data_IF_369583654703
#
_entry.id   IF_369583654703
#
_cell.length_a   1.000
_cell.length_b   1.000
_cell.length_c   1.000
_cell.angle_alpha   90.00
_cell.angle_beta   90.00
_cell.angle_gamma   90.00
#
_symmetry.space_group_name_H-M   'P 1'
#
loop_
_entity.id
_entity.type
_entity.pdbx_description
1 polymer ?
#
# COMPACT_ATOMS: atom_id res chain seq x y z
N UNK A 1 -41.03 -11.93 -31.35
CA UNK A 1 -39.99 -11.80 -30.32
C UNK A 1 -38.49 -11.65 -30.59
N UNK A 2 -38.51 -10.86 -32.02
CA UNK A 2 -37.18 -9.76 -32.27
C UNK A 2 -37.31 -8.72 -31.44
N UNK A 3 -38.17 -7.94 -31.19
CA UNK A 3 -38.31 -6.49 -30.40
C UNK A 3 -37.68 -6.71 -29.26
N UNK A 4 -38.11 -8.13 -28.58
CA UNK A 4 -37.51 -8.83 -26.67
C UNK A 4 -35.85 -8.67 -27.15
N UNK A 5 -35.65 -9.42 -28.04
CA UNK A 5 -34.41 -9.59 -28.76
C UNK A 5 -33.18 -8.26 -28.75
N UNK A 6 -34.00 -7.35 -29.26
CA UNK A 6 -33.37 -6.49 -29.76
C UNK A 6 -33.04 -5.30 -28.34
N UNK A 7 -34.25 -5.43 -27.69
CA UNK A 7 -34.19 -4.59 -26.16
C UNK A 7 -33.03 -5.67 -25.49
N UNK A 8 -33.44 -6.50 -25.14
CA UNK A 8 -31.98 -7.29 -24.69
C UNK A 8 -30.63 -6.97 -25.04
N UNK A 9 -30.83 -7.03 -26.54
CA UNK A 9 -29.62 -6.44 -26.62
C UNK A 9 -29.03 -5.22 -26.54
N UNK A 10 -29.82 -3.97 -26.78
CA UNK A 10 -29.58 -2.87 -26.78
C UNK A 10 -29.38 -2.45 -24.55
N UNK A 11 -30.10 -3.32 -24.08
CA UNK A 11 -29.74 -3.24 -22.91
C UNK A 11 -28.42 -3.44 -22.40
N UNK A 12 -28.03 -4.84 -22.87
CA UNK A 12 -26.62 -5.30 -23.02
C UNK A 12 -25.42 -3.98 -23.27
N UNK A 13 -25.80 -3.68 -23.71
CA UNK A 13 -24.93 -2.23 -24.86
C UNK A 13 -24.64 -1.08 -24.03
N UNK A 14 -26.12 -0.72 -23.53
CA UNK A 14 -26.01 0.22 -22.15
C UNK A 14 -25.19 -0.12 -20.86
N UNK A 15 -25.50 -1.56 -20.93
CA UNK A 15 -24.21 -1.82 -19.47
C UNK A 15 -22.76 -1.65 -19.49
N UNK A 16 -22.44 -2.09 -21.59
CA UNK A 16 -21.23 -2.50 -21.18
C UNK A 16 -20.63 -0.84 -22.11
N UNK A 17 -21.26 -0.16 -22.58
CA UNK A 17 -21.15 1.70 -22.47
C UNK A 17 -20.91 2.34 -21.16
N UNK A 18 -21.85 1.52 -19.81
CA UNK A 18 -21.72 2.23 -18.68
C UNK A 18 -20.14 1.63 -17.94
N UNK A 19 -19.91 0.69 -18.12
CA UNK A 19 -19.02 0.19 -17.66
C UNK A 19 -17.64 0.47 -17.95
N UNK A 20 -18.05 0.87 -19.43
CA UNK A 20 -16.69 1.39 -19.76
C UNK A 20 -16.15 2.83 -19.56
N UNK A 21 -17.05 3.51 -19.81
CA UNK A 21 -17.27 4.78 -18.82
C UNK A 21 -16.35 4.81 -17.63
N UNK A 22 -17.34 4.38 -16.33
CA UNK A 22 -16.78 4.18 -15.49
C UNK A 22 -15.23 3.42 -15.39
N UNK A 23 -14.73 2.92 -15.97
CA UNK A 23 -13.25 2.56 -15.97
C UNK A 23 -12.37 3.88 -16.61
N UNK A 24 -12.58 4.29 -17.20
CA UNK A 24 -12.38 5.37 -18.38
C UNK A 24 -12.56 6.83 -17.33
N UNK A 25 -13.07 6.59 -16.59
CA UNK A 25 -13.23 7.75 -15.54
C UNK A 25 -12.43 7.36 -14.53
N UNK A 26 -12.46 6.69 -13.67
CA UNK A 26 -11.10 5.58 -12.95
C UNK A 26 -10.04 6.01 -13.70
N UNK A 27 -9.12 5.45 -14.34
CA UNK A 27 -9.07 5.61 -15.66
C UNK A 27 -7.87 6.91 -15.37
N UNK A 28 -8.85 7.94 -15.85
CA UNK A 28 -8.66 9.67 -15.98
C UNK A 28 -7.94 10.19 -14.18
N UNK A 29 -8.89 9.88 -13.44
CA UNK A 29 -8.77 9.85 -11.94
C UNK A 29 -7.26 9.90 -11.54
N UNK A 30 -7.16 8.39 -11.76
CA UNK A 30 -6.02 7.81 -11.49
C UNK A 30 -4.45 8.35 -11.88
N UNK A 31 -4.42 8.88 -13.68
CA UNK A 31 -3.93 9.65 -14.19
C UNK A 31 -3.55 10.92 -13.31
N UNK A 32 -4.29 11.71 -13.02
CA UNK A 32 -4.55 12.94 -12.54
C UNK A 32 -3.59 12.72 -11.15
N UNK A 33 -4.08 11.83 -10.59
CA UNK A 33 -3.42 11.58 -8.94
C UNK A 33 -2.37 11.38 -9.02
N UNK A 34 -1.71 10.29 -10.48
CA UNK A 34 -0.35 10.03 -10.81
C UNK A 34 0.68 11.14 -11.23
N UNK A 35 -0.10 12.28 -11.96
CA UNK A 35 1.00 13.32 -12.05
C UNK A 35 1.12 14.25 -11.02
N UNK A 36 0.06 14.39 -10.06
CA UNK A 36 0.16 14.96 -8.82
C UNK A 36 1.08 14.47 -7.67
N UNK A 37 1.01 13.05 -7.64
CA UNK A 37 1.90 12.47 -6.51
C UNK A 37 3.51 12.51 -6.60
N UNK A 38 4.32 13.24 -7.60
CA UNK A 38 5.50 13.78 -7.79
C UNK A 38 5.68 14.67 -7.01
N UNK A 39 4.92 15.64 -7.26
CA UNK A 39 4.96 17.25 -6.63
C UNK A 39 4.42 17.31 -5.43
N UNK A 40 3.04 16.94 -5.23
CA UNK A 40 2.39 16.76 -4.14
C UNK A 40 3.03 16.16 -2.95
N UNK A 41 3.18 14.66 -3.23
CA UNK A 41 4.02 13.58 -2.47
C UNK A 41 5.12 14.02 -1.90
N UNK A 42 6.30 14.86 -2.35
CA UNK A 42 6.87 15.16 -1.80
C UNK A 42 7.25 17.02 -1.06
N UNK A 43 5.97 17.55 -1.50
CA UNK A 43 5.50 18.77 -0.60
C UNK A 43 5.11 18.45 0.89
N UNK A 44 4.02 17.20 0.93
CA UNK A 44 3.58 16.94 1.85
C UNK A 44 4.68 16.23 2.76
N UNK A 45 5.30 15.37 2.33
CA UNK A 45 6.34 14.84 3.15
C UNK A 45 7.50 15.51 3.48
N UNK A 46 7.78 16.52 3.13
CA UNK A 46 8.57 17.38 4.05
C UNK A 46 7.94 18.21 5.24
N UNK A 47 6.74 18.63 5.19
CA UNK A 47 6.26 19.05 6.85
C UNK A 47 6.53 18.22 7.36
N UNK A 48 5.57 17.28 7.28
CA UNK A 48 5.59 15.82 8.43
C UNK A 48 7.25 15.47 8.43
N UNK A 49 8.26 15.74 7.72
CA UNK A 49 9.66 15.19 8.41
C UNK A 49 10.06 16.24 9.38
N UNK A 50 9.76 17.31 8.99
CA UNK A 50 9.93 18.43 9.65
C UNK A 50 9.23 18.22 11.58
N UNK A 51 8.20 17.76 10.99
CA UNK A 51 7.72 17.81 12.68
C UNK A 51 8.14 16.44 13.32
N UNK A 52 8.10 15.14 12.18
CA UNK A 52 8.55 14.35 12.73
C UNK A 52 10.26 14.38 13.62
N UNK A 53 10.99 15.21 13.14
CA UNK A 53 12.42 15.76 13.71
C UNK A 53 11.90 16.63 14.60
N UNK A 54 11.34 17.26 15.16
CA UNK A 54 10.81 18.40 16.22
C UNK A 54 10.61 17.38 17.34
N UNK A 55 9.48 16.36 17.27
CA UNK A 55 9.01 15.12 18.30
C UNK A 55 10.52 14.52 18.45
N UNK A 56 11.57 14.38 17.17
CA UNK A 56 12.04 13.30 17.86
C UNK A 56 13.31 14.47 18.95
N UNK A 57 14.04 15.32 18.52
CA UNK A 57 14.28 16.28 19.47
C UNK A 57 13.86 16.55 20.68
N UNK A 58 12.47 16.78 20.88
CA UNK A 58 11.61 17.44 21.89
C UNK A 58 11.93 15.81 22.68
N UNK A 59 11.71 14.64 22.54
CA UNK A 59 11.90 13.42 22.93
C UNK A 59 13.07 13.67 23.72
N UNK A 60 14.44 13.61 23.04
CA UNK A 60 15.99 13.88 23.43
C UNK A 60 16.16 14.16 24.30
N UNK A 61 15.61 15.88 23.91
CA UNK A 61 16.06 16.89 25.35
C UNK A 61 14.75 17.19 26.44
N UNK A 62 13.66 16.32 26.43
CA UNK A 62 13.03 16.68 27.49
C UNK A 62 12.66 15.09 28.07
N UNK A 63 14.19 14.32 28.16
CA UNK A 63 14.06 12.94 29.40
C UNK A 63 13.46 13.25 30.80
N UNK A 64 13.27 14.22 31.27
CA UNK A 64 12.52 14.43 32.61
C UNK A 64 11.38 15.47 32.71
N UNK A 65 10.90 14.92 31.50
CA UNK A 65 9.22 15.99 31.24
C UNK A 65 8.20 14.58 31.89
N UNK A 66 7.02 15.51 32.29
CA UNK A 66 5.83 14.89 32.87
C UNK A 66 5.48 14.04 31.62
N UNK A 67 4.78 13.16 32.46
CA UNK A 67 4.22 11.59 31.69
C UNK A 67 2.84 12.13 30.57
N UNK A 68 2.27 13.16 31.18
CA UNK A 68 1.40 14.32 30.46
C UNK A 68 2.17 14.71 29.17
N UNK A 69 3.15 15.05 28.63
CA UNK A 69 4.35 15.84 27.78
C UNK A 69 4.48 14.04 26.85
N UNK A 70 5.42 13.43 27.22
CA UNK A 70 5.26 12.40 26.76
C UNK A 70 4.22 11.45 26.15
N UNK A 71 3.03 11.62 26.72
CA UNK A 71 1.83 10.65 26.17
C UNK A 71 1.62 12.01 24.53
N UNK A 72 1.45 13.46 24.94
CA UNK A 72 0.70 14.08 23.88
C UNK A 72 2.42 14.05 22.53
N UNK A 73 3.49 14.12 23.17
CA UNK A 73 4.37 13.64 21.81
C UNK A 73 4.57 12.05 21.14
N UNK A 74 4.15 11.74 22.12
CA UNK A 74 3.56 9.98 21.47
C UNK A 74 2.42 9.85 20.71
N UNK A 75 1.58 10.84 21.02
CA UNK A 75 0.25 11.03 20.04
C UNK A 75 0.54 11.21 18.51
N UNK A 76 1.55 12.78 18.88
CA UNK A 76 1.63 13.46 17.43
C UNK A 76 2.25 12.83 16.79
N UNK A 77 3.74 12.00 17.38
CA UNK A 77 4.38 11.27 16.83
C UNK A 77 3.17 10.27 15.83
N UNK A 78 2.44 9.66 16.67
CA UNK A 78 1.63 8.35 15.66
C UNK A 78 0.97 9.04 14.69
N UNK A 79 0.59 10.16 14.80
CA UNK A 79 -0.54 10.84 13.58
C UNK A 79 0.14 11.38 12.98
N UNK A 80 1.77 11.78 12.97
CA UNK A 80 2.83 12.05 11.95
C UNK A 80 2.54 10.39 11.06
N UNK A 81 3.35 9.59 11.71
CA UNK A 81 3.98 8.00 11.07
C UNK A 81 2.33 7.74 10.45
N UNK A 82 1.42 7.63 10.91
CA UNK A 82 0.04 7.94 10.43
C UNK A 82 -0.25 8.37 8.90
N UNK A 83 -0.22 9.51 8.78
CA UNK A 83 -0.01 10.90 8.02
C UNK A 83 0.50 10.57 6.54
N UNK A 84 1.89 10.01 6.82
CA UNK A 84 3.49 9.50 6.19
C UNK A 84 3.08 8.27 5.02
N UNK A 85 2.41 7.39 5.96
CA UNK A 85 1.81 5.89 5.63
C UNK A 85 0.59 6.30 4.42
N UNK A 86 -0.64 7.00 4.69
CA UNK A 86 -1.64 7.98 4.00
C UNK A 86 -1.13 7.85 2.90
N UNK A 87 -0.07 9.42 2.95
CA UNK A 87 0.11 9.93 1.72
C UNK A 87 1.00 8.68 0.80
N UNK A 88 2.22 7.69 1.36
CA UNK A 88 3.17 7.04 0.66
C UNK A 88 1.91 6.03 0.00
N UNK A 89 0.79 5.64 0.49
CA UNK A 89 -0.50 4.66 0.07
C UNK A 89 -0.86 5.36 -1.19
N UNK A 90 -1.10 6.56 -0.89
CA UNK A 90 -1.80 6.77 -1.66
C UNK A 90 -1.37 7.06 -3.58
N UNK A 91 0.41 7.73 -3.02
CA UNK A 91 1.11 8.32 -4.31
C UNK A 91 1.61 6.40 -4.92
N UNK A 92 1.95 5.65 -4.16
CA UNK A 92 2.07 4.35 -4.57
C UNK A 92 1.10 3.91 -5.64
N UNK A 93 -0.24 4.55 -5.08
CA UNK A 93 -1.43 3.58 -6.03
C UNK A 93 -1.61 4.94 -7.46
N UNK A 94 -1.15 6.01 -7.30
CA UNK A 94 -1.11 6.41 -8.16
C UNK A 94 0.00 7.04 -8.94
N UNK A 95 0.73 5.95 -8.78
CA UNK A 95 2.19 5.62 -9.91
C UNK A 95 2.12 4.55 -10.05
N UNK A 96 2.10 4.19 -11.57
CA UNK A 96 2.12 3.23 -12.57
C UNK A 96 3.81 3.30 -12.74
N UNK A 97 4.36 2.80 -11.45
CA UNK A 97 5.88 2.54 -11.60
C UNK A 97 5.78 1.50 -12.62
N UNK A 98 7.08 1.99 -13.72
CA UNK A 98 7.03 0.95 -14.99
C UNK A 98 7.85 -0.29 -13.82
N UNK A 99 6.90 -1.94 -14.13
CA UNK A 99 7.49 -2.99 -13.48
C UNK A 99 9.12 -3.30 -13.89
N UNK A 100 10.47 -3.50 -12.81
CA UNK A 100 11.09 -3.66 -12.79
C UNK A 100 11.26 -5.44 -12.84
N UNK A 101 11.35 -5.81 -14.19
CA UNK A 101 11.13 -7.40 -13.82
C UNK A 101 12.38 -8.03 -13.75
N UNK A 102 12.30 -8.53 -12.64
CA UNK A 102 13.45 -9.68 -12.69
C UNK A 102 13.33 -10.99 -12.34
N UNK A 103 14.12 -12.27 -12.55
CA UNK A 103 14.16 -13.23 -12.61
C UNK A 103 14.08 -13.97 -10.99
N UNK A 104 13.50 -14.17 -10.35
CA UNK A 104 14.04 -14.29 -8.87
C UNK A 104 13.07 -16.33 -8.02
N UNK A 105 13.94 -16.60 -7.51
CA UNK A 105 13.00 -18.01 -6.62
C UNK A 105 12.17 -17.26 -5.78
N UNK A 106 11.10 -18.46 -5.89
CA UNK A 106 9.95 -17.91 -5.01
C UNK A 106 10.05 -18.05 -3.72
N UNK A 107 11.30 -19.05 -3.00
CA UNK A 107 11.77 -19.13 -2.41
C UNK A 107 12.15 -17.98 -1.48
N UNK A 108 13.18 -17.20 -2.10
CA UNK A 108 14.07 -16.04 -1.94
C UNK A 108 12.91 -14.53 -1.42
N UNK A 109 11.67 -14.63 -2.63
CA UNK A 109 10.67 -13.86 -2.43
C UNK A 109 10.37 -13.72 -1.10
N UNK A 110 9.87 -14.85 -0.70
CA UNK A 110 8.83 -14.96 0.38
C UNK A 110 10.09 -14.69 1.49
N UNK A 111 10.98 -15.26 1.61
CA UNK A 111 11.28 -15.23 3.01
C UNK A 111 12.20 -14.02 2.97
N UNK A 112 12.12 -13.45 2.09
CA UNK A 112 12.26 -11.62 2.02
C UNK A 112 11.33 -10.87 2.48
N UNK A 113 10.25 -11.52 2.02
CA UNK A 113 8.94 -10.72 2.69
C UNK A 113 8.41 -10.61 3.39
N UNK A 114 8.42 -12.50 4.26
CA UNK A 114 8.27 -12.59 5.54
C UNK A 114 9.51 -11.85 7.07
N UNK A 115 10.39 -11.55 6.56
CA UNK A 115 11.75 -10.86 7.40
C UNK A 115 11.49 -9.29 7.66
N UNK A 116 10.40 -9.13 6.61
CA UNK A 116 9.81 -7.21 6.69
C UNK A 116 9.03 -7.61 7.31
N UNK A 117 8.26 -8.35 7.61
CA UNK A 117 7.04 -8.23 8.82
C UNK A 117 7.14 -9.02 10.30
N UNK A 118 6.59 -7.57 10.82
CA UNK A 118 6.50 -8.21 12.18
C UNK A 118 5.42 -8.98 12.94
N UNK A 119 5.29 -10.16 13.01
CA UNK A 119 4.65 -11.60 13.53
C UNK A 119 4.82 -11.79 14.91
N UNK A 120 3.50 -11.23 15.69
CA UNK A 120 3.15 -11.15 16.97
C UNK A 120 3.28 -12.61 17.47
N UNK A 121 3.79 -12.53 18.83
CA UNK A 121 4.29 -14.31 19.67
C UNK A 121 3.41 -15.18 19.31
N UNK A 122 2.00 -14.53 19.32
CA UNK A 122 0.61 -15.86 19.37
C UNK A 122 -0.06 -15.98 18.01
N UNK A 123 0.91 -15.32 17.47
CA UNK A 123 0.59 -16.08 15.58
C UNK A 123 1.78 -16.82 14.93
N UNK A 124 1.30 -17.71 14.67
CA UNK A 124 2.77 -18.88 14.12
C UNK A 124 2.20 -18.95 12.39
N UNK A 125 3.59 -17.93 11.85
CA UNK A 125 3.74 -17.90 10.21
C UNK A 125 3.94 -19.47 9.91
N UNK A 126 3.23 -19.89 9.16
CA UNK A 126 3.97 -21.59 8.38
C UNK A 126 4.61 -20.91 7.05
N UNK A 127 5.56 -21.39 6.47
CA UNK A 127 6.15 -21.40 5.12
C UNK A 127 5.73 -22.85 4.17
N UNK A 128 5.55 -23.09 3.58
CA UNK A 128 5.24 -24.10 2.74
C UNK A 128 5.45 -24.14 1.38
N UNK A 129 6.76 -23.52 0.99
CA UNK A 129 7.30 -23.30 -0.15
C UNK A 129 7.85 -24.36 -0.85
N UNK A 130 7.34 -25.25 -1.96
CA UNK A 130 8.37 -26.32 -2.47
C UNK A 130 9.27 -25.80 -2.95
N UNK A 131 10.12 -26.61 -2.45
CA UNK A 131 11.75 -26.58 -3.26
C UNK A 131 11.82 -26.73 -4.86
N UNK A 132 11.34 -27.19 -4.88
CA UNK A 132 11.51 -27.09 -6.71
C UNK A 132 10.56 -26.38 -7.74
N UNK A 133 10.35 -25.28 -7.32
CA UNK A 133 9.70 -24.41 -8.27
C UNK A 133 10.41 -23.35 -8.92
N UNK A 134 9.49 -23.52 -10.45
CA UNK A 134 10.43 -23.17 -11.35
C UNK A 134 11.03 -21.40 -11.16
N UNK A 135 12.14 -20.90 -11.57
CA UNK A 135 12.05 -19.48 -11.20
C UNK A 135 10.84 -18.77 -11.86
N UNK A 136 10.56 -17.22 -11.26
CA UNK A 136 9.90 -16.34 -11.53
C UNK A 136 10.29 -15.41 -12.42
N UNK A 137 9.34 -14.92 -13.26
CA UNK A 137 9.64 -13.66 -14.04
C UNK A 137 8.79 -12.76 -13.63
N UNK A 138 9.39 -11.88 -12.55
CA UNK A 138 8.32 -10.71 -12.12
C UNK A 138 8.81 -9.30 -11.24
N UNK A 139 8.61 -8.50 -10.86
CA UNK A 139 8.74 -7.10 -10.01
C UNK A 139 8.81 -7.97 -8.54
N UNK A 140 9.95 -7.88 -7.85
CA UNK A 140 10.09 -8.33 -6.55
C UNK A 140 10.12 -7.65 -5.58
N UNK A 141 10.06 -6.37 -6.31
CA UNK A 141 9.56 -5.53 -5.40
C UNK A 141 8.07 -4.89 -4.78
N UNK A 142 7.55 -5.22 -6.07
CA UNK A 142 5.56 -5.08 -5.82
C UNK A 142 5.30 -6.08 -5.41
N UNK A 143 5.80 -7.64 -5.90
CA UNK A 143 5.18 -8.91 -5.63
C UNK A 143 5.46 -8.91 -3.84
N UNK A 144 6.89 -8.54 -3.27
CA UNK A 144 7.58 -8.44 -1.80
C UNK A 144 5.80 -7.74 -1.06
N UNK A 145 5.80 -6.25 -1.86
CA UNK A 145 4.91 -5.51 -0.95
C UNK A 145 3.50 -6.27 -1.10
N UNK A 146 2.91 -6.96 -2.23
CA UNK A 146 1.88 -8.04 -2.14
C UNK A 146 1.92 -8.79 -0.51
N UNK A 147 2.78 -9.98 -1.01
CA UNK A 147 2.89 -10.71 -0.05
C UNK A 147 3.17 -10.02 1.49
N UNK A 148 3.45 -8.64 1.94
CA UNK A 148 3.65 -8.17 3.16
C UNK A 148 2.41 -7.49 3.44
N UNK A 149 1.42 -6.77 2.43
CA UNK A 149 0.17 -6.92 2.71
C UNK A 149 -1.03 -7.81 2.94
N UNK A 150 -0.20 -8.73 2.58
CA UNK A 150 -1.60 -10.18 2.76
C UNK A 150 -1.20 -10.67 4.44
N UNK A 151 0.21 -10.76 4.51
CA UNK A 151 0.52 -11.26 5.72
C UNK A 151 0.39 -10.06 6.99
N UNK A 152 0.58 -9.09 6.43
CA UNK A 152 -0.06 -7.85 7.62
C UNK A 152 -1.99 -8.01 7.79
N UNK A 153 -2.41 -8.14 6.86
CA UNK A 153 -3.56 -8.36 7.01
C UNK A 153 -4.25 -9.50 7.54
N UNK A 154 -3.71 -10.91 7.30
CA UNK A 154 -3.92 -12.19 7.70
C UNK A 154 -3.53 -12.38 9.38
N UNK A 155 -2.53 -11.66 9.76
CA UNK A 155 -1.93 -11.53 11.35
C UNK A 155 -3.08 -10.62 11.90
N UNK A 156 -3.37 -9.33 11.55
CA UNK A 156 -4.78 -8.15 11.80
C UNK A 156 -5.70 -8.81 11.79
N UNK A 157 -6.49 -10.03 11.39
CA UNK A 157 -7.88 -10.62 11.05
C UNK A 157 -7.28 -12.15 12.17
N UNK A 158 -6.28 -12.45 12.92
CA UNK A 158 -6.45 -13.17 13.96
C UNK A 158 -6.72 -12.65 15.31
N UNK A 159 -7.67 -13.44 16.14
CA UNK A 159 -8.47 -12.49 17.09
C UNK A 159 -7.23 -12.41 18.62
#
# INVERSE_FOLDING_TARGET
>A
MEIKRLNSALQRKIVELQDAQDELVRKEKLAILGQLSGSVGHELRNPLGVMNNAVFFLNMVLTDADETVKEYLGIIKKEIDTSLRIITDLLDFARTKIPRIETVTARALIDESQGRCTIPAAVELRNEVAENLPPLTIDPLQMGQVLQNLITNGVQAMP
#
